data_IF_349036197608
#
_entry.id   IF_349036197608
#
_cell.length_a   1.000
_cell.length_b   1.000
_cell.length_c   1.000
_cell.angle_alpha   90.00
_cell.angle_beta   90.00
_cell.angle_gamma   90.00
#
_symmetry.space_group_name_H-M   'P 1'
#
loop_
_entity.id
_entity.type
_entity.pdbx_description
1 polymer ?
#
# COMPACT_ATOMS: atom_id res chain seq x y z
N UNK A 1 18.91 17.15 23.17
CA UNK A 1 17.38 17.40 23.41
C UNK A 1 16.70 18.52 22.57
N UNK A 2 16.39 17.75 21.25
CA UNK A 2 15.92 18.07 20.18
C UNK A 2 15.01 16.79 19.51
N UNK A 3 14.36 16.50 20.46
CA UNK A 3 13.06 15.51 19.62
C UNK A 3 12.48 15.54 18.25
N UNK A 4 12.83 14.92 17.10
CA UNK A 4 12.17 14.83 16.12
C UNK A 4 10.87 14.67 16.37
N UNK A 5 10.11 15.44 16.95
CA UNK A 5 8.79 15.51 16.20
C UNK A 5 7.98 15.58 14.82
N UNK A 6 7.78 14.44 14.38
CA UNK A 6 6.84 14.80 12.92
C UNK A 6 6.81 16.19 13.04
N UNK A 7 7.19 16.74 11.89
CA UNK A 7 6.73 18.30 12.18
C UNK A 7 5.14 18.88 12.08
N UNK A 8 5.08 19.64 13.16
CA UNK A 8 3.31 19.82 13.81
C UNK A 8 2.62 20.47 12.39
N UNK A 9 3.26 20.47 11.81
CA UNK A 9 2.33 20.70 9.54
C UNK A 9 2.03 19.61 9.29
N UNK A 10 2.27 18.54 9.64
CA UNK A 10 2.39 17.26 9.25
C UNK A 10 0.58 16.88 9.54
N UNK A 11 0.77 17.02 11.18
CA UNK A 11 -0.01 16.27 11.92
C UNK A 11 -1.35 16.72 11.64
N UNK A 12 -1.37 18.36 11.73
CA UNK A 12 -1.98 19.54 11.85
C UNK A 12 -2.84 19.12 10.06
N UNK A 13 -2.45 18.81 8.94
CA UNK A 13 -2.67 18.74 8.00
C UNK A 13 -3.53 17.37 7.88
N UNK A 14 -2.88 16.53 8.18
CA UNK A 14 -3.54 15.01 8.39
C UNK A 14 -4.64 14.93 9.18
N UNK A 15 -4.92 15.81 9.88
CA UNK A 15 -6.19 15.76 10.76
C UNK A 15 -7.09 16.77 9.73
N UNK A 16 -7.14 17.63 9.37
CA UNK A 16 -7.71 18.43 9.00
C UNK A 16 -8.29 17.85 7.53
N UNK A 17 -7.56 17.48 6.85
CA UNK A 17 -8.22 16.45 5.90
C UNK A 17 -9.29 15.24 6.06
N UNK A 18 -9.51 15.11 7.38
CA UNK A 18 -10.61 14.21 7.69
C UNK A 18 -12.25 14.77 7.77
N UNK A 19 -11.88 16.80 7.70
CA UNK A 19 -13.18 17.25 8.00
C UNK A 19 -12.55 18.80 6.62
N UNK A 20 -14.44 19.61 6.97
CA UNK A 20 -14.39 21.09 6.03
C UNK A 20 -13.87 21.53 6.88
N UNK A 21 -12.64 21.86 7.81
CA UNK A 21 -12.50 23.01 8.28
C UNK A 21 -12.02 24.35 8.44
N UNK A 22 -12.23 25.11 8.43
CA UNK A 22 -11.31 26.50 7.84
C UNK A 22 -10.18 26.52 7.18
N UNK A 23 -9.25 26.09 7.59
CA UNK A 23 -8.19 25.39 6.67
C UNK A 23 -8.39 24.70 5.97
N UNK A 24 -9.00 23.96 5.39
CA UNK A 24 -9.34 23.19 4.24
C UNK A 24 -10.02 23.93 3.33
N UNK A 25 -11.41 25.01 3.58
CA UNK A 25 -11.76 25.76 3.03
C UNK A 25 -10.76 27.29 2.58
N UNK A 26 -10.04 27.23 3.30
CA UNK A 26 -8.71 28.11 2.87
C UNK A 26 -7.98 27.69 2.09
N UNK A 27 -7.74 26.24 1.62
CA UNK A 27 -7.01 25.61 1.05
C UNK A 27 -8.10 25.08 -0.84
N UNK A 28 -9.09 25.29 -0.47
CA UNK A 28 -9.92 24.69 -1.06
C UNK A 28 -9.84 25.38 -2.68
N UNK A 29 -9.62 26.68 -2.96
CA UNK A 29 -8.75 27.43 -4.09
C UNK A 29 -7.68 26.86 -4.68
N UNK A 30 -6.79 25.97 -4.18
CA UNK A 30 -5.67 25.91 -4.38
C UNK A 30 -6.22 24.22 -5.11
N UNK A 31 -6.72 23.44 -4.43
CA UNK A 31 -7.42 22.39 -5.10
C UNK A 31 -8.39 21.85 -5.92
N UNK A 32 -8.59 23.02 -6.71
CA UNK A 32 -9.48 23.57 -7.98
C UNK A 32 -8.15 23.79 -8.89
N UNK A 33 -7.41 24.21 -8.56
CA UNK A 33 -6.16 24.63 -9.70
C UNK A 33 -5.39 22.94 -9.87
N UNK A 34 -5.29 22.48 -8.47
CA UNK A 34 -4.82 20.52 -8.63
C UNK A 34 -5.29 19.93 -9.73
N UNK A 35 -7.16 20.05 -9.52
CA UNK A 35 -8.15 19.42 -10.30
C UNK A 35 -8.07 19.46 -11.49
N UNK A 36 -7.66 21.06 -12.01
CA UNK A 36 -7.41 21.36 -13.45
C UNK A 36 -6.59 20.53 -14.23
N UNK A 37 -5.45 20.59 -13.20
CA UNK A 37 -3.88 20.19 -13.67
C UNK A 37 -3.91 18.93 -14.24
N UNK A 38 -4.23 18.10 -13.20
CA UNK A 38 -4.59 16.84 -13.09
C UNK A 38 -6.03 16.26 -14.08
N UNK A 39 -6.78 17.01 -14.45
CA UNK A 39 -7.86 16.78 -15.19
C UNK A 39 -7.51 16.63 -16.45
N UNK A 40 -6.85 18.05 -16.91
CA UNK A 40 -6.07 18.37 -18.29
C UNK A 40 -5.09 17.10 -18.50
N UNK A 41 -4.52 16.65 -17.62
CA UNK A 41 -3.46 15.63 -18.07
C UNK A 41 -3.82 14.12 -18.47
N UNK A 42 -4.96 14.11 -17.28
CA UNK A 42 -6.08 12.73 -17.97
C UNK A 42 -6.26 12.78 -19.15
N UNK A 43 -7.12 13.70 -19.55
CA UNK A 43 -7.81 14.02 -20.60
C UNK A 43 -6.82 14.03 -21.66
N UNK A 44 -5.73 14.57 -21.98
CA UNK A 44 -4.56 14.16 -22.73
C UNK A 44 -3.87 13.10 -23.08
N UNK A 45 -4.03 12.05 -22.05
CA UNK A 45 -3.87 10.50 -22.26
C UNK A 45 -5.10 9.87 -22.92
N UNK A 46 -6.28 9.91 -22.65
CA UNK A 46 -7.53 9.42 -22.90
C UNK A 46 -7.92 10.17 -24.34
N UNK A 47 -7.48 11.39 -25.13
CA UNK A 47 -7.51 12.00 -26.19
C UNK A 47 -6.18 11.14 -27.18
N UNK A 48 -5.14 10.57 -26.53
CA UNK A 48 -3.95 10.40 -27.48
C UNK A 48 -3.11 11.18 -27.86
N UNK A 49 -3.41 12.75 -27.18
CA UNK A 49 -2.13 13.44 -27.17
C UNK A 49 -0.95 12.73 -26.47
N UNK A 50 -1.11 12.40 -25.07
CA UNK A 50 0.20 11.80 -24.54
C UNK A 50 0.29 10.44 -25.06
N UNK A 51 1.42 9.67 -25.27
CA UNK A 51 1.36 8.45 -25.53
C UNK A 51 1.36 7.52 -24.91
N UNK A 52 0.70 6.27 -24.31
CA UNK A 52 0.50 5.22 -23.41
C UNK A 52 1.15 4.22 -23.89
N UNK A 53 2.06 3.40 -23.40
CA UNK A 53 2.63 2.03 -23.48
C UNK A 53 1.76 0.94 -23.52
N UNK A 54 1.71 -0.31 -24.46
CA UNK A 54 1.07 -1.29 -23.93
C UNK A 54 2.16 -2.49 -23.66
N UNK A 55 2.35 -3.10 -22.75
CA UNK A 55 2.61 -4.66 -22.63
C UNK A 55 2.36 -5.60 -23.20
N UNK A 56 3.02 -6.94 -23.57
CA UNK A 56 2.80 -8.06 -24.20
C UNK A 56 2.06 -9.15 -23.49
N UNK A 57 2.23 -8.64 -21.79
CA UNK A 57 1.03 -9.43 -21.15
C UNK A 57 0.03 -8.39 -20.28
N UNK A 58 -0.45 -8.82 -19.60
CA UNK A 58 -1.80 -8.05 -19.05
C UNK A 58 -1.39 -6.99 -17.71
N UNK A 59 -1.67 -6.24 -17.62
CA UNK A 59 -1.35 -5.38 -16.76
C UNK A 59 -2.36 -4.86 -15.55
N UNK A 60 -2.09 -5.74 -14.52
CA UNK A 60 -2.80 -5.26 -12.65
C UNK A 60 -2.04 -3.71 -11.90
N UNK A 61 -2.79 -2.99 -11.73
CA UNK A 61 -2.34 -1.45 -11.11
C UNK A 61 -3.24 -2.08 -9.63
N UNK A 62 -2.50 -2.04 -8.57
CA UNK A 62 -2.79 -1.32 -7.09
C UNK A 62 -2.22 -0.31 -6.83
N UNK A 63 -3.27 0.28 -6.40
CA UNK A 63 -2.82 1.79 -5.52
C UNK A 63 -4.24 2.55 -4.98
N UNK A 64 -3.42 3.45 -4.48
CA UNK A 64 -4.44 4.47 -3.66
C UNK A 64 -4.58 5.82 -4.13
N UNK A 65 -5.70 6.63 -3.97
CA UNK A 65 -5.62 7.58 -4.83
C UNK A 65 -5.94 8.95 -2.98
N UNK A 66 -5.52 8.14 -2.10
CA UNK A 66 -5.36 8.47 -0.75
C UNK A 66 -4.11 9.03 -0.16
N UNK A 67 -3.44 9.82 0.47
CA UNK A 67 -2.16 10.54 1.00
C UNK A 67 -2.42 9.55 2.24
N UNK A 68 -1.17 8.20 2.27
CA UNK A 68 -0.76 7.40 3.67
C UNK A 68 -1.05 6.34 3.39
N UNK A 69 -0.25 5.46 4.29
CA UNK A 69 -0.44 4.19 4.72
C UNK A 69 -1.88 3.42 4.49
N UNK A 70 -2.79 2.92 3.54
CA UNK A 70 -3.39 2.01 3.04
C UNK A 70 -3.33 0.48 3.15
N UNK A 71 -2.25 0.40 3.13
CA UNK A 71 -1.92 -1.47 3.34
C UNK A 71 -1.76 -1.70 1.88
N UNK A 72 -1.21 -1.32 0.66
CA UNK A 72 -0.63 -1.42 -0.57
C UNK A 72 0.02 -2.31 -0.68
N UNK A 73 1.39 -2.81 -0.13
CA UNK A 73 2.18 -3.73 -0.32
C UNK A 73 1.41 -5.43 0.47
N UNK A 74 0.99 -5.29 1.48
CA UNK A 74 0.31 -6.60 1.99
C UNK A 74 -1.05 -7.36 0.66
N UNK A 75 -1.76 -6.17 0.03
CA UNK A 75 -2.63 -6.60 -0.97
C UNK A 75 -1.98 -7.23 -2.24
N UNK A 76 -0.83 -6.42 -2.51
CA UNK A 76 0.48 -6.63 -3.93
C UNK A 76 0.66 -8.20 -3.48
N UNK A 77 1.01 -8.47 -2.43
CA UNK A 77 2.02 -9.53 -1.41
C UNK A 77 0.84 -10.50 -1.64
N UNK A 78 -0.56 -10.13 -1.15
CA UNK A 78 -1.69 -11.47 -1.47
C UNK A 78 -1.70 -10.96 -2.60
N UNK A 79 -2.17 -10.75 -3.70
CA UNK A 79 -2.39 -11.15 -4.71
C UNK A 79 -1.36 -11.45 -5.67
N UNK A 80 -0.19 -11.47 -5.80
CA UNK A 80 0.56 -12.24 -6.55
C UNK A 80 0.66 -13.74 -6.07
N UNK A 81 0.56 -14.20 -4.37
CA UNK A 81 0.29 -15.71 -4.14
C UNK A 81 -0.80 -16.15 -4.32
N UNK A 82 -1.77 -15.46 -4.43
CA UNK A 82 -3.33 -15.72 -5.30
C UNK A 82 -3.15 -16.09 -6.33
N UNK A 83 -2.55 -15.22 -7.40
CA UNK A 83 -2.27 -15.44 -8.60
C UNK A 83 -1.39 -16.45 -9.10
N UNK A 84 -0.10 -16.91 -8.28
CA UNK A 84 0.71 -18.03 -8.13
C UNK A 84 -0.02 -19.24 -8.05
N UNK A 85 -0.95 -19.45 -6.97
CA UNK A 85 -1.70 -20.36 -6.70
C UNK A 85 -3.20 -20.77 -7.80
N UNK A 86 -2.89 -19.73 -8.70
CA UNK A 86 -4.21 -20.31 -9.91
C UNK A 86 -3.36 -20.48 -11.04
N UNK A 87 -1.98 -20.58 -10.95
CA UNK A 87 -1.18 -21.23 -12.09
C UNK A 87 -0.66 -20.20 -12.84
N UNK A 88 -0.59 -19.02 -12.56
CA UNK A 88 0.17 -17.80 -13.37
C UNK A 88 1.04 -17.40 -12.71
N UNK A 89 2.19 -16.30 -13.59
CA UNK A 89 3.68 -16.32 -13.53
C UNK A 89 3.78 -14.95 -13.11
N UNK A 90 3.47 -14.28 -11.99
CA UNK A 90 3.13 -13.18 -11.62
C UNK A 90 4.52 -12.16 -11.34
N UNK A 91 4.78 -10.83 -12.08
CA UNK A 91 6.36 -10.21 -12.53
C UNK A 91 6.10 -9.04 -11.82
N UNK A 92 6.82 -8.36 -10.82
CA UNK A 92 5.91 -7.05 -9.92
C UNK A 92 6.98 -5.79 -10.63
N UNK A 93 6.41 -4.43 -11.03
CA UNK A 93 7.47 -3.47 -10.87
C UNK A 93 6.44 -2.46 -9.75
N UNK A 94 7.59 -1.69 -9.39
CA UNK A 94 7.80 -0.57 -8.58
C UNK A 94 8.52 0.60 -9.09
N UNK A 95 8.70 1.60 -8.47
CA UNK A 95 9.66 2.90 -8.55
C UNK A 95 10.79 2.82 -8.07
N UNK A 96 10.90 1.98 -6.69
CA UNK A 96 11.89 1.95 -6.10
C UNK A 96 11.71 3.64 -5.16
N UNK A 97 12.59 3.46 -4.05
CA UNK A 97 12.75 4.38 -3.22
C UNK A 97 13.95 5.29 -3.45
N UNK A 98 14.52 6.78 -3.64
CA UNK A 98 15.84 7.16 -4.16
C UNK A 98 16.64 7.06 -4.42
N UNK A 99 16.76 6.35 -5.49
CA UNK A 99 17.57 6.28 -6.54
C UNK A 99 18.26 6.90 -8.08
N UNK A 100 18.96 7.66 -7.90
CA UNK A 100 19.05 8.67 -9.04
C UNK A 100 19.46 7.94 -10.19
N UNK A 101 19.80 6.58 -10.55
CA UNK A 101 19.95 5.88 -11.50
C UNK A 101 18.71 5.78 -12.26
N UNK A 102 19.00 6.24 -13.96
CA UNK A 102 17.97 5.98 -14.45
C UNK A 102 17.35 4.57 -15.04
N UNK A 103 17.81 3.85 -14.99
CA UNK A 103 17.85 2.11 -15.40
C UNK A 103 16.80 1.31 -14.50
N UNK A 104 16.02 0.39 -15.16
CA UNK A 104 14.98 -0.72 -14.46
C UNK A 104 16.81 -1.61 -14.04
N UNK A 105 15.91 -1.87 -12.14
CA UNK A 105 16.91 -2.55 -11.89
C UNK A 105 16.23 -3.76 -10.95
N UNK A 106 17.03 -5.26 -11.34
CA UNK A 106 16.41 -6.15 -10.26
C UNK A 106 16.18 -6.09 -8.82
N UNK A 107 15.00 -6.58 -8.26
CA UNK A 107 15.19 -6.75 -7.24
C UNK A 107 16.20 -8.13 -6.56
N UNK A 108 16.98 -8.56 -6.53
CA UNK A 108 17.61 -9.72 -5.96
C UNK A 108 18.00 -9.87 -4.55
N UNK A 109 18.44 -11.33 -4.33
CA UNK A 109 18.27 -11.95 -2.82
C UNK A 109 19.02 -10.89 -1.62
N UNK A 110 20.17 -10.19 -2.48
CA UNK A 110 21.51 -9.04 -1.61
C UNK A 110 21.40 -8.14 -1.77
N UNK A 111 19.92 -7.31 -2.66
CA UNK A 111 19.63 -6.17 -2.63
C UNK A 111 19.00 -5.64 -1.24
N UNK A 112 19.63 -4.27 -1.19
CA UNK A 112 19.19 -3.33 -0.09
C UNK A 112 18.10 -2.29 0.13
N UNK A 113 17.06 -2.05 1.13
CA UNK A 113 16.49 -1.06 1.08
C UNK A 113 16.99 0.42 0.42
N UNK A 114 17.77 0.63 0.59
CA UNK A 114 18.14 1.95 -0.09
C UNK A 114 18.65 1.55 -1.65
N UNK A 115 18.99 0.70 -2.42
CA UNK A 115 19.00 0.72 -3.07
C UNK A 115 17.51 -0.10 -4.83
N UNK A 116 16.67 -0.84 -3.89
CA UNK A 116 15.34 -0.67 -4.60
C UNK A 116 14.38 -0.30 -4.10
N UNK A 117 14.25 0.13 -2.37
CA UNK A 117 12.96 0.70 -1.72
C UNK A 117 13.01 -0.80 -0.66
N UNK A 118 11.95 -0.12 0.57
CA UNK A 118 11.36 -0.79 1.31
C UNK A 118 11.01 -2.16 0.61
N UNK A 119 9.69 -1.59 0.18
CA UNK A 119 8.40 -2.02 -0.75
C UNK A 119 8.65 -3.47 -1.79
N UNK A 120 9.61 -3.02 -2.52
CA UNK A 120 9.66 -3.58 -3.62
C UNK A 120 10.69 -5.34 -2.87
N UNK A 121 11.42 -4.50 -1.78
CA UNK A 121 12.67 -5.84 -1.45
C UNK A 121 11.38 -6.89 -0.29
N UNK A 122 10.24 -5.94 0.17
CA UNK A 122 9.58 -6.91 1.06
C UNK A 122 8.47 -7.46 0.01
N UNK A 123 8.34 -7.42 -0.84
CA UNK A 123 7.47 -8.25 -1.65
C UNK A 123 8.20 -8.85 -2.71
N UNK A 124 9.62 -8.94 -3.17
CA UNK A 124 10.31 -9.88 -3.27
C UNK A 124 10.45 -11.34 -2.55
N UNK A 125 11.17 -10.79 -1.28
CA UNK A 125 11.08 -11.95 0.02
C UNK A 125 10.24 -12.89 0.52
N UNK A 126 8.57 -12.12 0.10
CA UNK A 126 7.43 -12.32 0.90
C UNK A 126 7.27 -13.65 -0.37
N UNK A 127 7.39 -13.39 -1.74
CA UNK A 127 6.21 -13.81 -2.82
C UNK A 127 7.58 -14.83 -3.86
N UNK A 128 8.78 -14.69 -3.75
CA UNK A 128 9.79 -14.91 -4.76
C UNK A 128 10.02 -15.03 -6.19
N UNK A 129 8.16 -13.80 -6.58
CA UNK A 129 8.51 -13.25 -7.78
C UNK A 129 9.20 -12.48 -8.18
N UNK A 130 9.46 -12.28 -9.49
CA UNK A 130 10.66 -11.64 -10.21
C UNK A 130 10.02 -10.05 -10.17
N UNK A 131 10.74 -9.55 -9.46
CA UNK A 131 10.83 -8.14 -9.10
C UNK A 131 11.24 -6.88 -9.74
N UNK A 132 11.51 -5.90 -10.03
CA UNK A 132 12.38 -4.94 -10.76
C UNK A 132 11.81 -3.76 -10.20
N UNK A 133 12.08 -2.85 -10.36
CA UNK A 133 12.46 -1.05 -9.68
C UNK A 133 13.01 -0.20 -10.92
N UNK A 134 11.88 0.95 -10.99
CA UNK A 134 12.62 1.88 -12.14
C UNK A 134 11.57 3.14 -12.46
N UNK A 135 11.90 3.89 -13.12
CA UNK A 135 11.03 5.47 -13.31
C UNK A 135 9.97 5.23 -14.26
N UNK A 136 10.66 4.78 -15.47
CA UNK A 136 9.53 4.46 -16.36
C UNK A 136 8.93 2.96 -16.33
N UNK A 137 7.69 2.81 -16.13
CA UNK A 137 6.94 1.57 -15.87
C UNK A 137 6.87 0.73 -16.91
N UNK A 138 6.55 1.42 -17.79
CA UNK A 138 6.53 0.71 -19.14
C UNK A 138 7.90 -0.05 -19.72
N UNK A 139 8.93 1.17 -19.41
CA UNK A 139 10.65 0.49 -19.79
C UNK A 139 10.58 -0.54 -18.72
N UNK A 140 10.49 -0.49 -17.82
CA UNK A 140 10.82 -1.16 -15.87
C UNK A 140 10.25 -2.67 -16.46
N UNK A 141 8.31 -2.76 -17.17
CA UNK A 141 7.93 -3.70 -17.29
C UNK A 141 8.03 -4.87 -18.59
N UNK A 142 9.52 -3.96 -19.61
CA UNK A 142 9.38 -4.48 -20.62
C UNK A 142 11.07 -5.21 -20.39
N UNK A 143 11.32 -4.75 -19.64
CA UNK A 143 12.93 -5.32 -19.13
C UNK A 143 12.95 -6.51 -17.88
N UNK A 144 11.75 -6.04 -17.44
CA UNK A 144 11.30 -7.69 -16.19
C UNK A 144 10.96 -8.54 -17.31
N UNK A 145 10.30 -8.28 -18.36
CA UNK A 145 9.79 -9.49 -19.35
C UNK A 145 11.14 -10.18 -20.01
N UNK A 146 11.62 -9.17 -20.58
CA UNK A 146 13.09 -9.96 -21.16
C UNK A 146 13.88 -10.65 -20.20
N UNK A 147 14.03 -10.44 -18.80
CA UNK A 147 14.56 -11.09 -17.89
C UNK A 147 14.15 -12.40 -17.59
N UNK A 148 12.75 -12.53 -17.53
CA UNK A 148 11.95 -13.68 -17.03
C UNK A 148 10.89 -14.24 -17.77
N UNK A 149 10.85 -14.40 -19.03
CA UNK A 149 10.28 -14.33 -20.58
C UNK A 149 9.29 -15.61 -19.73
N UNK A 150 8.80 -16.37 -18.72
CA UNK A 150 8.07 -16.76 -18.11
C UNK A 150 6.80 -16.04 -17.62
N UNK A 151 6.80 -14.94 -17.12
CA UNK A 151 6.17 -14.19 -16.59
C UNK A 151 5.01 -13.75 -17.80
N UNK A 152 3.79 -14.24 -16.98
CA UNK A 152 2.89 -13.87 -17.86
C UNK A 152 1.36 -13.09 -17.35
N UNK A 153 1.93 -11.69 -16.38
CA UNK A 153 1.19 -10.87 -15.60
C UNK A 153 1.94 -10.56 -14.83
N UNK A 154 1.63 -9.15 -14.93
CA UNK A 154 2.70 -8.08 -14.55
C UNK A 154 1.56 -7.13 -13.50
N UNK A 155 2.32 -6.86 -11.86
CA UNK A 155 1.67 -6.49 -11.28
C UNK A 155 1.97 -4.88 -11.04
N UNK A 156 1.35 -3.42 -10.87
CA UNK A 156 2.19 -2.21 -10.41
C UNK A 156 1.89 -2.31 -8.84
N UNK A 157 2.69 -1.96 -8.07
CA UNK A 157 2.14 -1.45 -6.69
C UNK A 157 2.70 0.09 -7.21
N UNK A 158 1.42 1.10 -6.81
CA UNK A 158 1.43 2.26 -6.76
C UNK A 158 1.07 3.20 -8.08
N UNK A 159 0.65 2.55 -9.16
CA UNK A 159 0.72 2.31 -10.31
C UNK A 159 -0.23 3.64 -10.80
N UNK A 160 -1.22 3.92 -9.81
CA UNK A 160 -2.86 4.43 -10.50
C UNK A 160 -2.05 6.02 -11.26
N UNK A 161 -1.45 6.89 -10.95
CA UNK A 161 -1.12 7.80 -11.46
C UNK A 161 -0.23 7.80 -12.71
N UNK A 162 0.34 6.26 -12.99
CA UNK A 162 1.12 5.93 -14.18
C UNK A 162 0.67 6.02 -15.62
N UNK A 163 -0.33 7.01 -16.00
CA UNK A 163 -0.95 6.60 -17.12
C UNK A 163 -0.56 6.02 -18.54
N UNK A 164 1.23 6.72 -18.50
CA UNK A 164 1.80 6.11 -19.33
C UNK A 164 1.96 4.89 -19.72
N UNK A 165 1.84 3.91 -18.65
CA UNK A 165 1.44 2.51 -18.72
C UNK A 165 0.24 1.93 -18.93
N UNK A 166 -0.32 1.13 -19.90
CA UNK A 166 -2.12 0.92 -20.38
C UNK A 166 -1.54 -0.53 -19.34
N UNK A 167 -2.82 -0.39 -18.78
CA UNK A 167 -3.40 -1.57 -17.67
C UNK A 167 -4.99 -1.98 -18.06
N UNK A 168 -4.80 -3.13 -17.93
CA UNK A 168 -6.14 -4.21 -17.93
C UNK A 168 -7.00 -4.29 -17.04
N UNK A 169 -6.47 -4.31 -15.66
CA UNK A 169 -7.05 -4.07 -14.70
C UNK A 169 -6.85 -2.80 -13.30
N UNK A 170 -7.57 -2.19 -12.99
CA UNK A 170 -6.87 -1.34 -11.81
C UNK A 170 -7.81 -1.50 -10.19
N UNK A 171 -7.19 -1.45 -9.22
CA UNK A 171 -7.48 -2.08 -7.59
C UNK A 171 -6.88 -0.54 -7.12
N UNK A 172 -8.39 -0.07 -6.58
CA UNK A 172 -8.23 1.10 -5.80
C UNK A 172 -8.36 0.59 -4.12
N UNK A 173 -7.34 1.18 -3.70
CA UNK A 173 -7.33 0.81 -2.07
C UNK A 173 -7.46 1.84 -0.95
N UNK A 174 -8.55 1.63 -0.49
CA UNK A 174 -8.88 2.81 1.20
C UNK A 174 -8.54 2.10 2.22
N UNK A 175 -8.83 2.62 3.10
CA UNK A 175 -8.49 2.60 4.47
C UNK A 175 -9.80 2.93 5.32
N UNK A 176 -9.82 2.39 6.60
CA UNK A 176 -11.30 3.07 7.50
C UNK A 176 -11.14 4.48 7.46
N UNK A 177 -10.47 5.25 6.81
CA UNK A 177 -10.73 6.71 6.90
C UNK A 177 -11.28 7.31 5.51
N UNK A 178 -11.53 6.04 4.75
CA UNK A 178 -12.71 6.68 3.62
C UNK A 178 -12.12 7.30 2.61
N UNK A 179 -12.62 8.66 2.09
CA UNK A 179 -12.35 9.41 1.42
C UNK A 179 -12.03 11.01 2.03
N UNK A 180 -11.48 10.81 3.38
CA UNK A 180 -11.48 11.74 3.99
C UNK A 180 -12.70 13.00 4.00
N UNK A 181 -12.36 14.04 3.42
CA UNK A 181 -12.97 15.13 3.56
C UNK A 181 -13.53 15.66 2.11
N UNK A 182 -13.00 14.06 1.46
CA UNK A 182 -13.63 14.23 -0.06
C UNK A 182 -13.33 15.43 -0.90
N UNK A 183 -12.23 16.00 -0.93
CA UNK A 183 -11.59 16.95 -1.36
C UNK A 183 -10.14 16.80 -2.08
N UNK A 184 -10.06 17.55 -2.88
CA UNK A 184 -8.54 16.56 -3.93
C UNK A 184 -7.46 17.54 -2.94
N UNK A 185 -5.97 17.30 -3.05
CA UNK A 185 -4.87 17.86 -2.31
C UNK A 185 -5.03 19.46 -2.84
N UNK A 186 -4.72 20.61 -2.01
CA UNK A 186 -3.92 20.27 -0.85
C UNK A 186 -5.04 20.43 0.00
N UNK A 187 -6.54 20.87 -0.39
CA UNK A 187 -7.23 21.08 0.15
C UNK A 187 -7.96 19.64 1.10
N UNK A 188 -8.08 18.71 0.94
CA UNK A 188 -8.09 17.52 1.61
C UNK A 188 -7.03 16.41 1.13
N UNK A 189 -7.40 14.94 1.21
CA UNK A 189 -5.94 14.05 1.31
C UNK A 189 -5.89 13.42 -0.06
N UNK A 190 -6.75 13.34 -1.11
CA UNK A 190 -7.39 12.77 -2.64
C UNK A 190 -5.96 13.22 -3.43
N UNK A 191 -5.68 12.17 -4.03
CA UNK A 191 -4.61 12.59 -5.43
C UNK A 191 -5.41 12.68 -6.35
N UNK A 192 -6.81 12.06 -6.69
CA UNK A 192 -7.48 11.99 -7.74
C UNK A 192 -9.07 12.06 -7.14
N UNK A 193 -9.88 12.60 -7.99
CA UNK A 193 -11.27 12.24 -7.68
C UNK A 193 -12.01 10.92 -7.23
N UNK A 194 -12.42 10.37 -6.18
CA UNK A 194 -13.41 9.30 -6.14
C UNK A 194 -14.15 8.54 -6.69
N UNK A 195 -14.57 9.88 -7.84
CA UNK A 195 -15.61 8.85 -8.98
C UNK A 195 -14.70 8.14 -10.34
N UNK A 196 -13.16 8.76 -10.35
CA UNK A 196 -12.39 8.02 -10.89
C UNK A 196 -12.62 6.38 -11.82
N UNK A 197 -12.77 6.48 -12.89
CA UNK A 197 -12.71 4.89 -13.50
C UNK A 197 -12.16 3.73 -12.92
N UNK A 198 -12.77 2.66 -12.37
CA UNK A 198 -11.39 1.47 -11.55
C UNK A 198 -12.70 0.35 -11.53
N UNK A 199 -12.03 -0.70 -11.53
CA UNK A 199 -12.23 -2.50 -12.07
C UNK A 199 -12.92 -2.56 -10.11
N UNK A 200 -11.91 -2.71 -9.44
CA UNK A 200 -11.97 -3.06 -7.91
C UNK A 200 -11.61 -2.28 -6.75
N UNK A 201 -12.88 -1.97 -5.65
CA UNK A 201 -12.51 -0.88 -5.02
C UNK A 201 -12.21 -2.47 -3.49
N UNK A 202 -10.88 -2.13 -2.71
CA UNK A 202 -10.65 -2.51 -1.54
C UNK A 202 -10.85 -1.79 -0.64
N UNK A 203 -11.42 -1.60 0.45
CA UNK A 203 -11.10 -1.33 1.40
C UNK A 203 -10.66 -2.31 3.08
N UNK A 204 -9.16 -1.66 3.38
CA UNK A 204 -8.67 -2.23 4.43
C UNK A 204 -9.49 -1.67 6.00
N UNK A 205 -10.30 -2.66 6.39
CA UNK A 205 -11.24 -2.02 7.85
C UNK A 205 -11.44 -3.59 8.25
N UNK A 206 -11.18 -3.74 9.71
CA UNK A 206 -12.23 -4.21 10.80
C UNK A 206 -13.41 -4.61 10.40
N UNK A 207 -13.76 -3.41 9.75
CA UNK A 207 -15.67 -3.69 9.64
C UNK A 207 -15.70 -2.99 8.54
N UNK A 208 -16.92 -3.39 7.56
CA UNK A 208 -17.39 -2.64 6.18
C UNK A 208 -18.66 -2.41 6.78
N UNK A 209 -18.90 -1.17 6.76
CA UNK A 209 -20.33 0.00 6.93
C UNK A 209 -20.07 0.52 6.03
N UNK A 210 -21.83 0.40 5.64
CA UNK A 210 -22.20 1.16 4.52
C UNK A 210 -22.06 2.49 4.23
N UNK A 211 -21.75 2.97 5.05
CA UNK A 211 -21.00 4.94 5.74
C UNK A 211 -19.63 4.93 4.45
N UNK A 212 -18.85 3.94 5.27
CA UNK A 212 -17.76 3.47 4.22
C UNK A 212 -17.72 3.07 2.52
N UNK A 213 -18.62 2.64 2.23
CA UNK A 213 -19.01 2.01 0.97
C UNK A 213 -19.23 3.02 0.16
N UNK A 214 -20.09 4.13 1.20
CA UNK A 214 -21.03 5.35 0.00
C UNK A 214 -19.80 6.08 0.29
N UNK A 215 -19.10 6.16 1.04
CA UNK A 215 -18.09 7.38 1.23
C UNK A 215 -16.96 7.20 -0.08
N UNK A 216 -16.66 6.01 -0.18
CA UNK A 216 -15.69 5.54 -1.85
C UNK A 216 -16.31 5.21 -3.47
N UNK A 217 -17.48 5.19 -3.11
CA UNK A 217 -17.95 4.70 -4.05
C UNK A 217 -19.60 5.75 -4.48
N UNK A 218 -19.08 7.30 -4.45
CA UNK A 218 -20.23 8.03 -4.48
C UNK A 218 -21.51 8.08 -5.60
N UNK A 219 -21.33 6.98 -6.38
CA UNK A 219 -21.68 6.72 -7.90
C UNK A 219 -23.31 5.59 -7.30
N UNK A 220 -23.21 5.27 -6.44
CA UNK A 220 -24.22 4.43 -5.91
C UNK A 220 -25.49 4.69 -5.15
N UNK A 221 -25.22 6.14 -4.48
CA UNK A 221 -26.43 7.00 -4.08
C UNK A 221 -27.33 7.31 -5.29
N UNK A 222 -28.51 6.21 -5.97
CA UNK A 222 -29.69 6.57 -6.75
C UNK A 222 -29.46 6.67 -8.12
N UNK A 223 -29.34 5.03 -8.61
CA UNK A 223 -29.73 4.36 -9.80
C UNK A 223 -30.83 5.26 -10.48
N UNK A 224 -30.75 6.64 -10.73
CA UNK A 224 -31.89 7.08 -11.65
C UNK A 224 -32.09 6.44 -13.40
N UNK A 225 -32.87 5.55 -13.84
CA UNK A 225 -32.86 4.90 -14.60
C UNK A 225 -32.82 5.17 -16.31
N UNK A 226 -32.25 6.85 -16.06
CA UNK A 226 -32.13 7.27 -17.76
C UNK A 226 -30.72 7.67 -18.03
N UNK A 227 -29.96 6.81 -18.37
CA UNK A 227 -29.67 7.11 -19.86
C UNK A 227 -28.61 6.00 -20.08
N UNK A 228 -28.64 5.37 -20.86
CA UNK A 228 -28.04 4.08 -21.49
C UNK A 228 -26.75 4.10 -22.09
N UNK A 229 -25.62 4.78 -20.73
CA UNK A 229 -24.75 3.82 -21.43
C UNK A 229 -24.52 2.81 -20.30
N UNK A 230 -24.11 1.60 -21.01
CA UNK A 230 -23.40 0.28 -20.54
C UNK A 230 -22.97 0.75 -18.93
N UNK A 231 -24.06 -0.14 -18.32
CA UNK A 231 -23.93 0.18 -16.48
C UNK A 231 -22.23 -0.28 -16.34
N UNK A 232 -21.51 0.51 -15.88
CA UNK A 232 -20.37 -0.46 -15.36
C UNK A 232 -21.02 -0.43 -13.99
N UNK A 233 -20.91 -1.81 -13.29
CA UNK A 233 -21.77 -2.64 -12.54
C UNK A 233 -20.90 -1.74 -11.16
N UNK A 234 -21.53 -1.22 -10.15
CA UNK A 234 -20.79 -0.88 -9.18
C UNK A 234 -20.15 -1.80 -8.26
N UNK A 235 -18.76 -2.15 -9.03
CA UNK A 235 -17.92 -3.14 -7.94
C UNK A 235 -18.16 -2.76 -6.47
N UNK A 236 -19.09 -4.11 -6.01
CA UNK A 236 -18.84 -3.96 -4.39
C UNK A 236 -17.97 -3.85 -3.68
N UNK A 237 -17.53 -3.00 -2.85
CA UNK A 237 -16.40 -2.87 -2.04
C UNK A 237 -16.03 -3.86 -1.56
N UNK A 238 -14.90 -3.86 -1.39
CA UNK A 238 -14.57 -5.79 -0.90
C UNK A 238 -13.79 -5.39 0.00
N UNK A 239 -13.52 -5.89 1.67
CA UNK A 239 -13.54 -6.20 2.52
C UNK A 239 -12.33 -6.61 2.62
N UNK A 240 -10.84 -5.72 3.31
CA UNK A 240 -9.70 -6.38 3.58
C UNK A 240 -9.60 -6.26 4.92
N UNK A 241 -8.86 -7.13 5.49
CA UNK A 241 -8.61 -7.20 6.95
C UNK A 241 -6.86 -7.72 7.18
N UNK A 242 -6.13 -6.78 7.60
CA UNK A 242 -4.37 -7.26 8.07
C UNK A 242 -4.65 -8.10 9.46
N UNK A 243 -4.30 -9.48 9.41
CA UNK A 243 -3.91 -10.12 10.58
C UNK A 243 -2.22 -10.87 10.87
N UNK A 244 -1.99 -10.55 11.94
CA UNK A 244 -0.85 -10.72 12.47
C UNK A 244 -0.97 -11.66 13.35
N UNK A 245 -0.33 -13.04 13.27
CA UNK A 245 -0.67 -13.75 14.32
C UNK A 245 0.10 -14.65 15.15
N UNK A 246 1.43 -14.26 14.59
CA UNK A 246 2.78 -14.28 15.80
C UNK A 246 3.91 -13.03 14.76
N UNK A 247 4.87 -13.64 15.95
CA UNK A 247 6.00 -12.22 15.91
C UNK A 247 7.77 -13.56 15.25
N UNK A 248 8.04 -12.98 14.47
CA UNK A 248 9.24 -13.84 14.67
C UNK A 248 10.71 -12.68 14.60
N UNK A 249 12.04 -13.43 15.36
CA UNK A 249 12.69 -12.41 15.82
C UNK A 249 13.40 -12.29 14.42
N UNK A 250 13.95 -10.54 14.85
CA UNK A 250 14.78 -9.83 13.63
C UNK A 250 15.99 -10.74 12.91
N UNK A 251 16.87 -11.11 14.08
CA UNK A 251 18.24 -12.14 13.64
C UNK A 251 17.87 -13.26 13.25
N UNK A 252 16.82 -13.92 13.55
CA UNK A 252 16.79 -15.32 13.59
C UNK A 252 15.24 -15.60 13.58
N UNK A 253 14.64 -15.70 12.14
CA UNK A 253 13.00 -15.78 11.47
C UNK A 253 12.51 -17.21 12.27
N UNK A 254 13.50 -18.08 11.97
CA UNK A 254 12.98 -19.50 12.52
C UNK A 254 12.24 -19.06 14.32
N UNK A 255 12.66 -18.39 15.18
CA UNK A 255 12.09 -17.83 15.97
C UNK A 255 10.95 -17.56 16.17
N UNK A 256 10.03 -18.11 16.60
CA UNK A 256 8.30 -17.49 16.60
C UNK A 256 7.77 -17.35 17.90
N UNK A 257 6.69 -16.57 17.86
CA UNK A 257 6.19 -16.74 19.11
C UNK A 257 5.08 -15.65 18.63
N UNK A 258 3.43 -16.42 19.29
CA UNK A 258 2.30 -16.26 18.93
C UNK A 258 2.03 -15.07 19.73
N UNK A 259 1.40 -14.09 18.84
CA UNK A 259 0.94 -12.94 19.36
C UNK A 259 -0.48 -13.11 20.92
N UNK A 260 -1.00 -14.41 20.78
CA UNK A 260 -1.58 -15.23 21.69
C UNK A 260 -1.23 -14.96 22.87
N UNK A 261 -0.09 -15.68 23.04
CA UNK A 261 1.31 -16.11 23.90
C UNK A 261 1.56 -14.67 24.47
N UNK A 262 1.95 -14.06 23.72
CA UNK A 262 2.56 -12.57 24.51
C UNK A 262 2.14 -12.35 25.47
N UNK A 263 0.73 -12.14 24.78
CA UNK A 263 -0.54 -11.16 25.46
C UNK A 263 -0.99 -12.03 26.68
N UNK A 264 -0.90 -13.65 26.77
CA UNK A 264 -0.78 -13.90 28.22
C UNK A 264 0.36 -14.06 29.42
N UNK A 265 1.50 -12.65 28.90
CA UNK A 265 2.18 -12.64 29.64
C UNK A 265 2.29 -10.85 29.91
N UNK A 266 1.50 -10.94 31.51
CA UNK A 266 1.14 -9.18 31.45
C UNK A 266 2.72 -8.41 32.39
N UNK A 267 3.54 -9.32 32.83
CA UNK A 267 4.34 -8.76 32.90
C UNK A 267 5.53 -8.85 32.27
N UNK A 268 5.64 -9.14 31.11
CA UNK A 268 6.56 -8.74 29.44
C UNK A 268 6.25 -7.10 29.23
N UNK A 269 7.26 -6.20 29.23
CA UNK A 269 6.76 -4.44 28.85
C UNK A 269 7.12 -4.79 27.15
N UNK A 270 6.06 -5.06 26.44
CA UNK A 270 6.20 -5.11 25.15
C UNK A 270 5.88 -3.59 24.40
N UNK A 271 7.16 -3.34 23.30
CA UNK A 271 7.23 -1.99 22.97
C UNK A 271 6.22 -2.26 21.59
N UNK A 272 5.72 -1.32 20.86
CA UNK A 272 5.70 -1.36 19.46
C UNK A 272 6.22 -0.16 18.62
N UNK A 273 6.88 -0.70 17.54
CA UNK A 273 7.33 0.67 16.43
C UNK A 273 7.11 0.60 15.26
N UNK A 274 6.53 1.64 15.07
CA UNK A 274 6.13 1.80 13.34
C UNK A 274 6.36 3.12 12.65
N UNK A 275 7.02 2.86 11.78
CA UNK A 275 7.30 3.48 10.67
C UNK A 275 6.84 3.88 9.74
N UNK A 276 5.46 3.50 9.45
CA UNK A 276 4.53 3.37 8.25
C UNK A 276 3.28 4.80 8.19
N UNK A 277 3.05 4.83 6.84
CA UNK A 277 1.87 6.52 6.64
C UNK A 277 0.95 5.79 7.77
N UNK A 278 0.39 5.35 8.32
CA UNK A 278 -0.79 5.09 9.60
C UNK A 278 -0.09 4.04 10.75
N UNK A 279 0.57 4.57 11.53
CA UNK A 279 1.30 3.59 12.41
C UNK A 279 -0.22 3.38 13.27
N UNK A 280 -1.09 3.97 13.94
CA UNK A 280 -2.42 3.87 14.85
C UNK A 280 -3.12 2.18 14.28
N UNK A 281 -2.94 1.92 12.80
CA UNK A 281 -3.25 0.68 12.53
C UNK A 281 -2.98 -0.68 12.90
N UNK A 282 -1.31 -0.53 13.04
CA UNK A 282 -0.56 -1.68 13.22
C UNK A 282 -0.42 -1.69 14.89
N UNK A 283 -0.59 -0.67 15.84
CA UNK A 283 -0.96 -0.98 17.00
C UNK A 283 -2.10 -1.52 17.61
N UNK A 284 -3.05 -0.78 16.84
CA UNK A 284 -4.73 -1.14 16.93
C UNK A 284 -5.23 -2.70 16.66
N UNK A 285 -3.72 -3.70 16.15
CA UNK A 285 -4.34 -4.82 15.58
C UNK A 285 -3.20 -5.50 16.78
N UNK A 286 -2.30 -5.05 17.23
CA UNK A 286 -1.60 -5.87 18.41
C UNK A 286 -2.18 -5.58 19.83
N UNK A 287 -3.38 -4.44 19.94
CA UNK A 287 -4.09 -4.53 20.83
C UNK A 287 -5.31 -5.64 20.91
N UNK A 288 -6.27 -5.52 19.48
CA UNK A 288 -6.91 -6.65 19.28
C UNK A 288 -6.52 -8.10 19.12
N UNK A 289 -5.37 -8.19 19.27
CA UNK A 289 -4.69 -9.56 19.27
C UNK A 289 -4.80 -9.38 21.43
N UNK A 290 -5.02 -8.94 22.01
CA UNK A 290 -5.08 -8.86 23.45
C UNK A 290 -3.51 -8.29 24.45
N UNK A 291 -2.39 -7.73 23.21
CA UNK A 291 -1.54 -7.00 23.59
C UNK A 291 -1.44 -5.52 24.22
N UNK A 292 -0.76 -5.47 25.24
CA UNK A 292 -0.72 -4.24 26.07
C UNK A 292 0.50 -3.80 25.72
N UNK A 293 0.40 -2.47 25.05
CA UNK A 293 2.06 -2.27 24.22
C UNK A 293 2.33 -0.84 24.20
N UNK A 294 3.23 -0.60 24.84
CA UNK A 294 3.73 1.10 24.52
C UNK A 294 4.10 1.41 23.35
N UNK A 295 3.59 2.28 22.35
CA UNK A 295 3.31 2.40 21.02
C UNK A 295 4.30 3.80 20.46
N UNK A 296 5.25 3.11 19.72
CA UNK A 296 6.35 4.29 19.32
C UNK A 296 6.15 4.57 18.10
N UNK A 297 5.28 5.39 17.59
CA UNK A 297 4.79 5.74 16.07
C UNK A 297 6.36 6.43 15.86
N UNK A 298 6.79 6.34 14.40
CA UNK A 298 7.79 6.82 13.79
C UNK A 298 7.14 7.37 12.60
N UNK A 299 8.01 8.42 11.85
CA UNK A 299 7.95 9.05 10.51
C UNK A 299 8.05 7.83 9.63
N UNK A 300 7.04 8.09 8.24
CA UNK A 300 6.67 7.34 7.48
C UNK A 300 7.74 7.30 6.92
N UNK A 301 8.55 5.96 6.70
CA UNK A 301 10.34 5.44 5.83
C UNK A 301 11.37 6.13 6.82
N UNK A 302 10.76 6.17 8.25
CA UNK A 302 11.89 6.12 9.14
C UNK A 302 13.10 5.50 8.62
N UNK A 303 14.60 6.06 8.88
CA UNK A 303 15.53 5.81 8.35
C UNK A 303 16.45 4.85 9.76
N UNK A 304 15.63 5.02 10.95
CA UNK A 304 16.44 4.36 12.14
C UNK A 304 18.20 4.64 12.62
N UNK A 305 18.53 5.96 12.09
CA UNK A 305 19.90 6.20 12.22
C UNK A 305 20.20 6.85 13.88
N UNK A 306 18.94 7.63 13.62
CA UNK A 306 18.90 8.58 15.47
C UNK A 306 18.46 7.56 16.73
N UNK A 307 18.66 6.00 16.20
CA UNK A 307 18.82 4.94 17.14
C UNK A 307 17.76 4.91 18.63
N UNK A 308 16.37 4.81 17.78
CA UNK A 308 14.95 5.01 18.67
C UNK A 308 14.81 3.76 19.50
N UNK A 309 15.76 2.76 19.43
CA UNK A 309 15.41 1.82 20.34
C UNK A 309 16.48 1.80 21.76
N UNK A 310 17.16 2.48 21.41
CA UNK A 310 18.17 2.85 22.62
C UNK A 310 17.75 3.33 24.03
N UNK A 311 17.25 3.86 24.16
CA UNK A 311 16.26 4.59 25.35
C UNK A 311 15.40 3.67 25.68
N UNK A 312 14.78 2.65 25.28
CA UNK A 312 13.35 2.04 25.05
C UNK A 312 13.88 0.85 26.09
N UNK A 313 12.61 1.51 27.40
CA UNK A 313 12.68 -0.01 28.40
C UNK A 313 11.78 -0.89 28.23
N UNK A 314 12.10 -2.12 27.05
CA UNK A 314 11.05 -2.61 26.55
C UNK A 314 11.66 -4.41 27.14
N UNK A 315 11.52 -5.32 27.26
CA UNK A 315 12.11 -6.56 27.02
C UNK A 315 11.58 -7.04 25.67
N UNK A 316 10.59 -6.80 24.73
CA UNK A 316 10.05 -6.86 23.18
C UNK A 316 9.88 -5.75 22.62
N UNK A 317 10.23 -5.80 21.34
CA UNK A 317 9.98 -4.23 20.47
C UNK A 317 9.65 -5.59 19.25
N UNK A 318 8.31 -4.94 19.03
CA UNK A 318 7.16 -5.56 17.92
C UNK A 318 7.48 -4.08 16.62
N UNK A 319 7.71 -4.81 15.50
CA UNK A 319 7.46 -3.89 14.48
C UNK A 319 7.12 -4.53 13.25
N UNK A 320 6.80 -3.55 12.48
CA UNK A 320 6.27 -4.05 10.86
C UNK A 320 7.52 -4.73 10.56
N UNK A 321 7.12 -5.43 8.89
CA UNK A 321 8.13 -5.68 8.20
C UNK A 321 8.79 -4.82 7.21
N UNK A 322 7.61 -3.68 6.98
CA UNK A 322 8.47 -2.81 6.48
C UNK A 322 10.19 -2.03 7.13
N UNK A 323 9.58 -1.82 8.48
CA UNK A 323 10.40 -1.77 9.41
C UNK A 323 11.84 -2.67 9.48
N UNK A 324 11.11 -3.99 9.44
CA UNK A 324 12.49 -4.19 9.54
C UNK A 324 13.26 -4.63 8.67
N UNK A 325 12.73 -5.05 7.43
CA UNK A 325 13.89 -4.76 6.83
C UNK A 325 15.18 -3.72 6.34
N UNK A 326 14.54 -2.46 6.89
CA UNK A 326 15.96 -1.31 7.28
C UNK A 326 16.52 -1.81 8.35
N UNK A 327 15.67 -2.27 9.52
CA UNK A 327 16.57 -2.49 10.09
C UNK A 327 17.30 -3.84 10.65
N UNK A 328 17.08 -4.58 9.71
CA UNK A 328 17.77 -5.83 9.27
C UNK A 328 19.37 -5.06 8.51
N UNK A 329 19.69 -4.19 8.06
CA UNK A 329 20.81 -3.29 7.16
C UNK A 329 21.43 -2.83 8.63
N UNK A 330 21.36 -2.79 9.70
CA UNK A 330 21.92 -1.66 10.98
C UNK A 330 22.20 -2.76 12.01
N UNK A 331 23.93 -2.43 11.44
CA UNK A 331 24.28 -4.12 12.21
C UNK A 331 24.05 -3.45 14.10
N UNK A 332 24.06 -2.40 14.68
CA UNK A 332 23.38 -2.41 16.10
C UNK A 332 21.88 -2.90 16.29
N UNK A 333 21.13 -2.69 14.99
CA UNK A 333 19.90 -3.12 15.53
C UNK A 333 19.51 -4.89 14.73
N UNK A 334 20.23 -5.03 13.87
CA UNK A 334 20.69 -7.05 13.37
C UNK A 334 20.01 -7.88 14.06
N UNK A 335 21.15 -7.28 15.19
CA UNK A 335 21.67 -8.40 16.53
C UNK A 335 20.71 -7.95 17.99
N UNK A 336 20.12 -6.80 17.70
CA UNK A 336 19.27 -6.89 19.27
C UNK A 336 18.07 -7.57 19.18
N UNK A 337 18.25 -8.73 20.54
CA UNK A 337 17.19 -9.61 20.83
C UNK A 337 15.91 -9.70 21.23
N UNK A 338 15.55 -7.89 21.68
CA UNK A 338 14.17 -7.38 21.83
C UNK A 338 13.92 -7.48 20.29
N UNK A 339 14.38 -7.20 19.24
CA UNK A 339 13.50 -7.10 17.99
C UNK A 339 13.05 -8.30 17.45
N UNK A 340 11.55 -7.88 17.19
CA UNK A 340 10.39 -9.32 16.65
C UNK A 340 9.74 -8.15 15.78
N UNK A 341 9.59 -8.70 14.59
CA UNK A 341 9.01 -8.45 13.45
C UNK A 341 7.46 -9.07 13.35
N UNK A 342 6.25 -8.35 13.09
CA UNK A 342 4.86 -9.47 13.10
C UNK A 342 4.48 -9.02 11.78
N UNK A 343 4.93 -10.43 11.14
CA UNK A 343 4.34 -10.17 9.54
C UNK A 343 2.65 -9.91 9.67
N UNK A 344 2.39 -9.34 8.55
CA UNK A 344 0.94 -9.27 8.18
C UNK A 344 0.43 -9.82 7.09
N UNK A 345 -0.16 -10.37 7.29
CA UNK A 345 -1.00 -10.88 5.77
C UNK A 345 -2.60 -10.67 5.66
N UNK A 346 -2.98 -10.29 4.41
CA UNK A 346 -4.14 -9.40 3.69
C UNK A 346 -4.64 -11.10 3.81
N UNK A 347 -6.16 -10.24 4.86
CA UNK A 347 -7.30 -11.61 4.34
C UNK A 347 -8.30 -10.79 3.79
N UNK A 348 -8.68 -11.65 2.70
CA UNK A 348 -9.34 -11.20 1.25
C UNK A 348 -10.21 -12.40 0.72
N UNK A 349 -11.65 -11.96 0.32
CA UNK A 349 -12.05 -13.18 -0.20
C UNK A 349 -11.32 -13.30 -1.88
N UNK A 350 -11.35 -14.60 -1.68
CA UNK A 350 -10.84 -15.03 -3.33
C UNK A 350 -11.50 -14.79 -4.40
N UNK A 351 -12.80 -14.39 -4.23
CA UNK A 351 -13.59 -14.22 -5.42
C UNK A 351 -12.97 -13.10 -6.17
N UNK A 352 -11.88 -12.14 -5.82
CA UNK A 352 -11.30 -10.80 -6.16
C UNK A 352 -10.76 -11.39 -7.17
N UNK A 353 -9.46 -12.06 -6.37
CA UNK A 353 -8.54 -13.02 -7.63
C UNK A 353 -9.01 -13.54 -8.58
N UNK A 354 -9.65 -14.55 -8.23
CA UNK A 354 -10.67 -15.23 -9.86
C UNK A 354 -11.26 -14.45 -10.60
N UNK A 355 -12.10 -12.87 -10.01
CA UNK A 355 -12.29 -12.32 -11.56
C UNK A 355 -11.54 -11.80 -12.12
N UNK A 356 -10.44 -11.64 -11.12
CA UNK A 356 -9.00 -10.60 -12.35
C UNK A 356 -8.24 -11.88 -13.03
N UNK A 357 -8.08 -13.10 -12.69
CA UNK A 357 -7.73 -14.22 -13.58
C UNK A 357 -8.97 -14.67 -14.58
N UNK A 358 -10.01 -14.19 -14.47
CA UNK A 358 -10.99 -14.25 -15.73
C UNK A 358 -10.68 -12.86 -16.73
N UNK A 359 -10.81 -11.62 -15.79
CA UNK A 359 -10.40 -10.67 -16.66
C UNK A 359 -8.88 -11.06 -17.43
N UNK A 360 -7.96 -11.34 -16.74
CA UNK A 360 -6.93 -11.33 -17.65
C UNK A 360 -7.13 -12.43 -18.82
N UNK A 361 -7.53 -13.64 -18.72
CA UNK A 361 -7.79 -14.45 -19.62
C UNK A 361 -9.05 -14.39 -20.88
N UNK A 362 -8.97 -12.93 -20.62
CA UNK A 362 -10.19 -12.68 -21.85
C UNK A 362 -11.52 -13.13 -21.58
N UNK A 363 -11.70 -13.89 -20.60
CA UNK A 363 -13.44 -14.08 -20.11
C UNK A 363 -14.17 -12.40 -19.65
N UNK A 364 -15.17 -12.16 -20.13
CA UNK A 364 -15.98 -11.21 -19.52
C UNK A 364 -16.76 -11.54 -18.24
N UNK A 365 -16.54 -10.80 -17.23
CA UNK A 365 -17.52 -11.26 -16.23
C UNK A 365 -18.64 -10.68 -16.69
N UNK A 366 -19.55 -11.40 -16.64
CA UNK A 366 -20.86 -11.34 -16.96
C UNK A 366 -21.75 -10.93 -16.04
#
# INVERSE_FOLDING_TARGET
>A
MSDPHPSSLESTLTRNWLRRGPLACALWPLSLVFRALSGVRVALFRAGVLKSSRLPVPVVVVGNIYIGGTGKTPLTIWLVQALQAAGMRPGVISRGFGSAEEGAREVGAASTPAQVGDEPLLIKQRTGAPVMVGRDRAATGLALLAAHPDVDILLTDDGLQHYKLQRDVEIILFDGRGAGNGWLLPAGPLREPVSRPRDFTVINTPQLTDELVRAVNPGTAGSDPVRGQTPYLPTAAIQMTLVGEYAEQLRDRTQRKLLTDLAAHPKLRIAAAAGIGNPARFFGMLKAAGLHVIELPLPDHHDFQDRPFAALNADLILMTEKDAVKCAQIEELRDDPRLWVVPVTARIDRVLADQIVEKCRGRSIA
#
